data_IF_768743681169
#
_entry.id   IF_768743681169
#
_cell.length_a   1.000
_cell.length_b   1.000
_cell.length_c   1.000
_cell.angle_alpha   90.00
_cell.angle_beta   90.00
_cell.angle_gamma   90.00
#
_symmetry.space_group_name_H-M   'P 1'
#
loop_
_entity.id
_entity.type
_entity.pdbx_description
1 polymer ?
#
# COMPACT_ATOMS: atom_id res chain seq x y z
N UNK A 1 45.69 -34.87 5.65
CA UNK A 1 45.15 -36.44 5.48
C UNK A 1 43.88 -36.79 6.37
N UNK A 2 43.27 -37.47 5.57
CA UNK A 2 41.43 -37.73 6.08
C UNK A 2 41.58 -38.67 6.38
N UNK A 3 40.33 -39.36 6.94
CA UNK A 3 39.60 -40.25 6.94
C UNK A 3 38.14 -40.16 7.65
N UNK A 4 37.04 -39.79 7.47
CA UNK A 4 35.95 -41.08 7.24
C UNK A 4 35.37 -41.68 7.85
N UNK A 5 34.04 -42.06 8.29
CA UNK A 5 32.86 -42.38 8.90
C UNK A 5 32.16 -43.56 8.24
N UNK A 6 31.60 -44.23 9.06
CA UNK A 6 30.70 -44.78 10.15
C UNK A 6 30.76 -46.08 10.36
N UNK A 7 30.14 -46.73 11.46
CA UNK A 7 30.08 -48.09 11.98
C UNK A 7 28.79 -48.56 12.81
N UNK A 8 27.91 -49.24 12.16
CA UNK A 8 26.57 -49.50 13.14
C UNK A 8 26.82 -50.58 13.75
N UNK A 9 25.55 -50.66 15.08
CA UNK A 9 24.81 -52.15 15.31
C UNK A 9 23.64 -52.19 15.80
N UNK A 10 22.72 -52.77 15.53
CA UNK A 10 21.74 -53.36 16.47
C UNK A 10 21.59 -54.53 17.35
N UNK A 11 21.18 -54.60 17.97
CA UNK A 11 20.52 -55.47 18.68
C UNK A 11 19.26 -55.78 18.97
N UNK A 12 18.81 -56.74 18.55
CA UNK A 12 16.89 -57.65 18.99
C UNK A 12 17.31 -58.73 19.79
N UNK A 13 16.22 -58.56 20.51
CA UNK A 13 15.91 -59.81 21.32
C UNK A 13 14.44 -59.61 22.39
N UNK A 14 13.83 -60.19 21.30
CA UNK A 14 12.39 -61.61 21.88
C UNK A 14 13.10 -62.84 22.27
N UNK A 15 11.92 -62.70 23.48
CA UNK A 15 11.69 -64.16 24.00
C UNK A 15 10.97 -64.43 25.46
N UNK A 16 9.95 -65.29 25.20
CA UNK A 16 8.82 -66.20 26.50
C UNK A 16 7.90 -64.93 27.24
N UNK A 17 6.56 -65.45 27.01
CA UNK A 17 5.42 -66.47 28.01
C UNK A 17 5.51 -66.79 29.43
N UNK A 18 4.74 -66.29 30.20
CA UNK A 18 4.42 -66.93 31.50
C UNK A 18 3.12 -66.85 32.29
N UNK A 19 2.19 -67.99 32.24
CA UNK A 19 0.73 -67.57 32.43
C UNK A 19 0.73 -67.96 33.81
N UNK A 20 0.15 -66.83 34.49
CA UNK A 20 -0.61 -67.16 36.23
C UNK A 20 -2.03 -67.15 35.92
N UNK A 21 -3.20 -68.15 35.67
CA UNK A 21 -4.37 -67.93 36.20
C UNK A 21 -4.40 -68.26 37.57
N UNK A 22 -5.81 -66.99 38.15
CA UNK A 22 -5.91 -67.08 39.21
C UNK A 22 -7.71 -66.91 39.05
N UNK A 23 -8.48 -67.66 38.78
CA UNK A 23 -9.87 -67.43 39.04
C UNK A 23 -10.33 -67.16 39.92
N UNK A 24 -11.00 -66.19 39.81
CA UNK A 24 -12.63 -66.00 41.22
C UNK A 24 -13.70 -65.30 40.62
N UNK A 25 -14.50 -66.74 40.25
CA UNK A 25 -16.03 -66.63 39.91
C UNK A 25 -17.22 -66.45 40.65
N UNK A 26 -17.73 -65.77 40.77
CA UNK A 26 -19.28 -65.27 41.42
C UNK A 26 -19.82 -63.98 40.93
N UNK A 27 -21.02 -64.48 39.98
CA UNK A 27 -21.55 -63.92 40.22
C UNK A 27 -22.23 -62.18 40.07
N UNK A 28 -22.95 -61.59 38.83
CA UNK A 28 -23.71 -61.49 38.78
C UNK A 28 -25.01 -60.69 39.71
N UNK A 29 -24.82 -58.90 39.38
CA UNK A 29 -26.05 -58.52 39.25
C UNK A 29 -26.00 -57.56 38.07
N UNK A 30 -27.17 -57.46 37.03
CA UNK A 30 -27.40 -56.94 35.78
C UNK A 30 -27.72 -55.50 35.42
N UNK A 31 -26.98 -54.69 34.53
CA UNK A 31 -27.87 -53.38 34.45
C UNK A 31 -28.62 -53.89 33.20
N UNK A 32 -29.51 -53.26 33.28
CA UNK A 32 -30.97 -53.17 32.23
C UNK A 32 -30.79 -52.34 31.58
N UNK A 33 -31.05 -52.02 29.98
CA UNK A 33 -30.96 -50.98 29.61
C UNK A 33 -29.94 -50.67 28.45
N UNK A 34 -29.18 -50.99 28.16
CA UNK A 34 -28.44 -50.39 26.42
C UNK A 34 -29.24 -50.99 25.47
N UNK A 35 -30.31 -49.74 24.97
CA UNK A 35 -31.03 -49.92 24.05
C UNK A 35 -30.67 -49.47 23.04
N UNK A 36 -30.42 -50.59 22.28
CA UNK A 36 -30.55 -50.60 20.70
C UNK A 36 -30.89 -49.50 19.52
N UNK A 37 -30.40 -48.35 19.51
CA UNK A 37 -30.34 -47.51 18.62
C UNK A 37 -29.51 -48.12 17.12
N UNK A 38 -29.74 -48.78 16.34
CA UNK A 38 -29.29 -48.92 14.94
C UNK A 38 -29.52 -47.26 14.69
N UNK A 39 -28.59 -46.92 13.94
CA UNK A 39 -28.58 -45.66 12.80
C UNK A 39 -29.74 -46.18 11.63
N UNK A 40 -31.08 -45.30 12.00
CA UNK A 40 -31.82 -45.37 10.50
C UNK A 40 -30.82 -44.33 9.49
N UNK A 41 -30.95 -45.07 8.26
CA UNK A 41 -30.38 -43.95 6.83
C UNK A 41 -31.16 -42.59 6.90
N UNK A 42 -30.33 -41.63 7.69
CA UNK A 42 -30.87 -40.39 6.99
C UNK A 42 -30.85 -40.33 6.25
N UNK A 43 -31.64 -40.05 5.29
CA UNK A 43 -31.98 -39.47 3.61
C UNK A 43 -31.12 -37.92 3.56
N UNK A 44 -29.65 -37.92 3.61
CA UNK A 44 -29.20 -36.26 3.38
C UNK A 44 -29.74 -36.19 2.04
N UNK A 45 -30.96 -35.05 2.15
CA UNK A 45 -31.32 -34.30 1.41
C UNK A 45 -30.29 -33.04 0.66
N UNK A 46 -29.92 -32.98 -0.38
CA UNK A 46 -28.50 -32.13 -0.63
C UNK A 46 -29.20 -30.50 0.14
N UNK A 47 -28.24 -29.99 0.81
CA UNK A 47 -28.34 -28.58 1.07
C UNK A 47 -27.87 -27.63 -0.29
N UNK A 48 -29.12 -27.22 -0.67
CA UNK A 48 -29.32 -25.56 -1.41
C UNK A 48 -29.84 -24.45 -0.24
N UNK A 49 -28.64 -23.59 -0.43
CA UNK A 49 -28.96 -22.92 0.91
C UNK A 49 -28.37 -23.05 1.89
N UNK A 50 -27.04 -22.15 2.67
CA UNK A 50 -26.81 -22.59 4.02
C UNK A 50 -27.83 -21.51 4.20
N UNK A 51 -28.55 -21.45 5.04
CA UNK A 51 -29.68 -20.76 5.55
C UNK A 51 -28.28 -19.97 6.99
N UNK A 52 -28.23 -18.80 7.32
CA UNK A 52 -27.86 -17.97 7.92
C UNK A 52 -28.69 -18.26 8.71
N UNK A 53 -28.54 -19.08 10.32
CA UNK A 53 -29.30 -19.30 11.46
C UNK A 53 -28.61 -19.26 12.58
N UNK A 54 -29.00 -18.24 13.42
CA UNK A 54 -28.52 -17.71 14.52
C UNK A 54 -27.39 -16.83 15.32
N UNK A 55 -27.20 -15.77 15.00
CA UNK A 55 -26.72 -14.99 16.11
C UNK A 55 -25.01 -14.92 15.95
N UNK A 56 -24.57 -15.92 15.66
CA UNK A 56 -22.93 -15.15 15.50
C UNK A 56 -22.19 -14.26 14.26
N UNK A 57 -22.85 -14.37 13.32
CA UNK A 57 -22.43 -13.51 12.27
C UNK A 57 -23.50 -12.73 10.98
N UNK A 58 -24.46 -11.90 11.43
CA UNK A 58 -25.42 -11.87 10.71
C UNK A 58 -24.58 -10.89 9.85
N UNK A 59 -23.61 -10.25 10.05
CA UNK A 59 -22.52 -9.35 9.45
C UNK A 59 -21.77 -10.08 8.23
N UNK A 60 -21.54 -11.56 8.21
CA UNK A 60 -21.10 -12.24 7.21
C UNK A 60 -21.86 -13.60 6.61
N UNK A 61 -23.38 -12.89 6.64
CA UNK A 61 -24.10 -13.63 5.75
C UNK A 61 -24.02 -13.45 4.54
N UNK A 62 -24.23 -14.44 3.53
CA UNK A 62 -24.26 -13.57 1.79
C UNK A 62 -25.27 -14.60 0.99
N UNK A 63 -26.72 -14.42 1.08
CA UNK A 63 -27.47 -15.22 0.92
C UNK A 63 -27.54 -16.00 -0.13
N UNK A 64 -27.09 -14.73 -1.23
CA UNK A 64 -27.11 -15.91 -2.77
C UNK A 64 -25.81 -15.73 -2.93
N UNK A 65 -24.47 -15.57 -2.42
CA UNK A 65 -23.43 -16.12 -2.94
C UNK A 65 -22.60 -14.82 -3.94
N UNK A 66 -22.79 -13.90 -3.80
CA UNK A 66 -22.03 -13.28 -4.71
C UNK A 66 -20.82 -12.59 -4.32
N UNK A 67 -20.88 -12.19 -2.80
CA UNK A 67 -19.31 -12.07 -2.16
C UNK A 67 -19.94 -10.60 -1.07
N UNK A 68 -21.00 -10.35 -2.12
CA UNK A 68 -21.74 -8.79 -0.88
C UNK A 68 -22.68 -9.24 0.33
N UNK A 69 -21.80 -8.79 1.90
CA UNK A 69 -22.76 -9.57 3.04
C UNK A 69 -23.83 -9.17 2.87
N UNK A 70 -24.84 -9.62 3.27
CA UNK A 70 -26.35 -9.44 3.46
C UNK A 70 -27.00 -8.33 4.23
N UNK A 71 -26.15 -7.65 4.91
CA UNK A 71 -26.12 -6.53 5.66
C UNK A 71 -25.35 -5.25 4.98
N UNK A 72 -24.89 -5.81 3.97
CA UNK A 72 -24.63 -4.32 2.55
C UNK A 72 -25.72 -4.10 2.65
N UNK A 73 -26.02 -5.10 1.78
CA UNK A 73 -27.31 -5.14 0.52
C UNK A 73 -28.25 -4.83 1.36
N UNK A 74 -28.58 -4.78 2.79
CA UNK A 74 -29.84 -3.72 3.13
C UNK A 74 -29.74 -2.53 3.49
N UNK A 75 -28.52 -1.52 3.28
CA UNK A 75 -28.14 -0.61 3.01
C UNK A 75 -27.90 -0.02 1.60
N UNK A 76 -27.59 -1.08 0.92
CA UNK A 76 -27.65 -0.38 -0.66
C UNK A 76 -28.97 -0.60 -1.12
N UNK A 77 -29.78 -1.64 -1.08
CA UNK A 77 -31.22 -1.99 -1.80
C UNK A 77 -32.09 -2.56 -1.10
N UNK A 78 -31.68 -2.75 0.18
CA UNK A 78 -33.31 -3.04 0.66
C UNK A 78 -33.44 -4.47 1.34
N UNK A 79 -32.56 -5.44 0.71
CA UNK A 79 -33.24 -6.96 0.85
C UNK A 79 -31.69 -7.56 1.13
N UNK A 80 -31.75 -8.61 1.03
CA UNK A 80 -30.15 -9.73 1.84
C UNK A 80 -30.27 -10.00 -0.01
N UNK A 81 -30.46 -9.78 -0.95
CA UNK A 81 -30.02 -10.64 -2.25
C UNK A 81 -30.51 -9.49 -3.53
N UNK A 82 -30.13 -8.31 -3.38
CA UNK A 82 -30.44 -7.04 -4.19
C UNK A 82 -29.71 -6.86 -4.78
N UNK A 83 -28.51 -6.49 -4.07
CA UNK A 83 -27.04 -5.85 -4.32
C UNK A 83 -26.55 -6.42 -5.91
N UNK A 84 -26.20 -5.88 -7.34
CA UNK A 84 -25.71 -6.89 -8.09
C UNK A 84 -23.93 -6.15 -8.11
N UNK A 85 -23.62 -5.55 -7.47
CA UNK A 85 -22.03 -4.80 -6.84
C UNK A 85 -21.49 -3.89 -8.14
N UNK A 86 -22.89 -3.27 -8.99
CA UNK A 86 -22.86 -1.98 -9.84
C UNK A 86 -23.59 -0.60 -9.75
N UNK A 87 -24.09 -1.02 -8.53
CA UNK A 87 -24.97 0.16 -7.94
C UNK A 87 -23.62 1.29 -7.59
N UNK A 88 -24.20 2.64 -8.27
CA UNK A 88 -23.35 4.03 -7.83
C UNK A 88 -24.14 4.91 -7.86
N UNK A 89 -24.31 5.26 -6.78
CA UNK A 89 -25.38 6.40 -6.44
C UNK A 89 -25.33 7.55 -6.20
N UNK A 90 -23.85 8.47 -6.79
CA UNK A 90 -23.77 9.25 -6.94
C UNK A 90 -22.49 9.48 -8.22
N UNK A 91 -22.30 8.64 -9.18
CA UNK A 91 -21.61 8.35 -9.78
C UNK A 91 -20.16 8.86 -10.05
N UNK A 92 -19.30 8.68 -8.59
CA UNK A 92 -18.23 8.70 -8.77
C UNK A 92 -17.35 7.78 -9.42
N UNK A 93 -17.91 6.20 -9.57
CA UNK A 93 -17.17 5.42 -9.65
C UNK A 93 -16.88 4.09 -8.87
N UNK A 94 -17.15 4.65 -7.63
CA UNK A 94 -16.97 3.26 -6.55
C UNK A 94 -18.45 3.26 -6.45
N UNK A 95 -18.21 1.54 -6.52
CA UNK A 95 -19.68 0.83 -6.34
C UNK A 95 -20.33 1.27 -4.99
N UNK A 96 -21.67 1.22 -4.76
CA UNK A 96 -22.20 1.46 -3.10
C UNK A 96 -22.20 0.82 -2.26
N UNK A 97 -21.79 -1.08 -2.47
CA UNK A 97 -21.61 -1.73 -1.46
C UNK A 97 -19.77 -1.65 -0.82
N UNK A 98 -19.44 -1.25 -1.71
CA UNK A 98 -17.82 -0.43 -1.50
C UNK A 98 -17.50 0.06 -0.48
N UNK A 99 -18.62 1.53 -0.71
CA UNK A 99 -18.43 2.50 0.20
C UNK A 99 -19.45 2.48 1.88
N UNK A 100 -20.18 1.35 1.38
CA UNK A 100 -21.07 0.97 2.89
C UNK A 100 -20.57 0.11 3.44
N UNK A 101 -19.27 -0.55 2.65
CA UNK A 101 -17.94 -1.40 3.72
C UNK A 101 -17.33 -0.49 4.14
N UNK A 102 -16.52 0.49 3.39
CA UNK A 102 -15.99 1.43 3.79
C UNK A 102 -16.08 2.28 5.17
N UNK A 103 -17.15 2.97 4.71
CA UNK A 103 -17.88 4.61 6.26
C UNK A 103 -19.08 4.21 5.71
N UNK A 104 -19.76 3.04 5.74
CA UNK A 104 -21.52 2.94 6.42
C UNK A 104 -22.44 3.98 4.99
N UNK A 105 -22.43 4.47 4.27
CA UNK A 105 -23.46 4.69 3.30
C UNK A 105 -23.09 4.87 1.82
N UNK A 106 -23.97 5.07 0.69
CA UNK A 106 -23.53 4.74 -0.14
C UNK A 106 -23.28 6.08 -1.10
N UNK A 107 -22.47 6.97 -0.26
CA UNK A 107 -22.19 8.24 -0.79
C UNK A 107 -21.17 8.77 -0.42
N UNK A 108 -20.28 8.02 0.50
CA UNK A 108 -19.44 8.60 1.38
C UNK A 108 -18.07 8.54 1.10
N UNK A 109 -17.44 7.57 0.43
CA UNK A 109 -16.28 7.75 -0.44
C UNK A 109 -16.09 8.94 -1.19
N UNK A 110 -14.57 9.30 -1.65
CA UNK A 110 -14.51 10.00 -2.45
C UNK A 110 -13.30 9.00 -2.83
N UNK A 111 -13.33 9.04 -4.59
CA UNK A 111 -12.08 8.15 -5.43
C UNK A 111 -10.55 8.88 -5.40
N UNK A 112 -10.96 10.41 -4.95
CA UNK A 112 -9.55 11.41 -4.85
C UNK A 112 -9.43 11.70 -3.54
N UNK A 113 -9.54 11.27 -2.86
CA UNK A 113 -9.32 11.47 -1.15
C UNK A 113 -8.30 10.13 -0.80
N UNK A 114 -7.28 11.20 -0.47
CA UNK A 114 -5.74 9.93 -0.03
C UNK A 114 -5.28 11.48 1.15
N UNK A 115 -5.29 11.01 2.39
CA UNK A 115 -5.20 11.72 3.66
C UNK A 115 -4.31 11.87 4.20
N UNK A 116 -2.85 11.13 3.59
CA UNK A 116 -1.25 10.56 4.29
C UNK A 116 -0.66 11.17 2.49
N UNK A 117 -1.41 11.51 1.55
CA UNK A 117 -0.20 11.62 0.34
C UNK A 117 0.03 10.55 -0.14
N UNK A 118 0.05 9.46 0.28
CA UNK A 118 0.89 7.84 -0.59
C UNK A 118 0.29 7.34 -1.86
N UNK A 119 -1.06 8.12 -2.50
CA UNK A 119 -1.22 7.68 -3.61
C UNK A 119 -2.42 6.34 -3.69
N UNK A 120 -2.26 5.72 -2.57
CA UNK A 120 -3.78 4.82 -1.82
C UNK A 120 -4.94 5.80 -1.70
N UNK A 121 -6.54 5.39 -2.15
CA UNK A 121 -7.48 6.03 -1.79
C UNK A 121 -7.67 5.82 -0.34
N UNK A 122 -8.31 6.66 0.42
CA UNK A 122 -8.57 6.57 1.48
C UNK A 122 -9.44 5.18 2.23
N UNK A 123 -10.95 5.57 1.07
CA UNK A 123 -11.91 4.40 1.09
C UNK A 123 -11.19 3.01 1.06
N UNK A 124 -9.89 2.73 0.12
CA UNK A 124 -9.33 1.51 -0.19
C UNK A 124 -8.30 0.85 1.07
N UNK A 125 -7.89 2.23 2.20
CA UNK A 125 -6.89 1.68 2.97
C UNK A 125 -8.36 1.36 4.26
N UNK A 126 -9.27 1.90 4.31
CA UNK A 126 -10.15 1.71 5.37
C UNK A 126 -10.58 0.62 5.29
N UNK A 127 -10.80 -0.63 3.94
CA UNK A 127 -10.98 -1.47 3.53
C UNK A 127 -9.97 -2.83 4.18
N UNK A 128 -8.72 -2.32 3.73
CA UNK A 128 -7.49 -3.19 3.91
C UNK A 128 -7.06 -3.31 5.45
N UNK A 129 -7.01 -1.68 6.10
CA UNK A 129 -6.35 -1.85 7.58
C UNK A 129 -7.50 -1.19 8.45
N UNK A 130 -8.51 -0.59 8.00
CA UNK A 130 -9.18 -0.21 9.39
C UNK A 130 -9.16 1.58 9.25
N UNK A 131 -8.06 2.18 8.68
CA UNK A 131 -8.25 3.52 8.90
C UNK A 131 -7.80 4.21 7.62
N UNK A 132 -8.08 5.75 7.39
CA UNK A 132 -7.37 6.10 5.92
C UNK A 132 -5.86 6.90 6.06
N UNK A 133 -4.98 5.60 6.41
CA UNK A 133 -3.47 6.23 6.30
C UNK A 133 -2.26 5.14 6.92
N UNK A 134 -3.42 4.17 6.82
CA UNK A 134 -2.71 2.77 7.74
C UNK A 134 -2.07 1.83 6.41
N UNK A 135 -2.36 2.19 5.08
CA UNK A 135 -1.75 1.34 4.08
C UNK A 135 -0.39 1.74 3.31
N UNK A 136 0.52 1.21 2.89
CA UNK A 136 1.57 1.02 2.63
C UNK A 136 1.34 0.72 1.01
N UNK A 137 0.71 0.16 0.51
CA UNK A 137 0.87 -0.78 -0.82
C UNK A 137 1.77 -1.99 -0.96
N UNK A 138 2.21 -2.65 0.40
CA UNK A 138 2.78 -3.82 0.30
C UNK A 138 1.91 -4.78 0.94
N UNK A 139 0.45 -4.71 1.34
CA UNK A 139 -0.50 -5.92 1.97
C UNK A 139 -1.01 -6.87 0.62
N UNK A 140 -0.49 -7.95 0.74
CA UNK A 140 -0.97 -8.76 0.03
C UNK A 140 -0.77 -10.33 0.62
N UNK A 141 -2.72 -10.05 0.40
CA UNK A 141 -3.26 -11.47 1.38
C UNK A 141 -2.92 -13.12 0.47
N UNK A 142 -2.66 -12.99 -0.65
CA UNK A 142 -3.02 -13.92 -0.82
C UNK A 142 -1.79 -14.27 -2.08
N UNK A 143 -0.54 -13.50 -2.11
CA UNK A 143 0.52 -13.66 -2.48
C UNK A 143 0.84 -13.48 -4.10
N UNK A 144 0.10 -13.04 -4.86
CA UNK A 144 0.04 -13.00 -6.09
C UNK A 144 1.02 -11.68 -7.06
N UNK A 145 1.65 -10.90 -5.67
CA UNK A 145 1.68 -10.03 -5.75
C UNK A 145 1.29 -8.53 -6.71
N UNK A 146 -0.08 -8.72 -6.42
CA UNK A 146 -1.10 -7.49 -6.27
C UNK A 146 -1.32 -6.77 -4.83
N UNK A 147 -0.83 -5.92 -4.65
CA UNK A 147 -1.44 -4.78 -3.42
C UNK A 147 -2.87 -5.35 -2.99
N UNK A 148 -3.39 -5.70 -1.97
CA UNK A 148 -4.63 -5.46 -1.11
C UNK A 148 -5.50 -4.38 -1.44
N UNK A 149 -4.96 -2.86 -1.83
CA UNK A 149 -5.39 -1.89 -2.13
C UNK A 149 -6.14 -2.10 -3.60
N UNK A 150 -5.38 -2.43 -3.97
CA UNK A 150 -5.33 -2.78 -5.90
C UNK A 150 -6.63 -3.68 -6.15
N UNK A 151 -6.66 -4.67 -5.22
CA UNK A 151 -7.32 -6.03 -4.93
C UNK A 151 -9.20 -5.11 -4.95
N UNK A 152 -9.20 -4.36 -3.76
CA UNK A 152 -10.51 -3.35 -3.87
C UNK A 152 -10.64 -2.63 -4.69
N UNK A 153 -9.67 -2.04 -5.46
CA UNK A 153 -10.19 -1.07 -6.31
C UNK A 153 -10.83 -1.36 -7.57
N UNK A 154 -10.33 -2.63 -7.75
CA UNK A 154 -10.47 -2.98 -9.15
C UNK A 154 -11.55 -4.26 -8.93
N UNK A 155 -12.30 -5.34 -7.92
CA UNK A 155 -12.92 -6.26 -8.25
C UNK A 155 -13.40 -6.31 -6.12
N UNK A 156 -13.14 -5.13 -5.42
CA UNK A 156 -13.62 -5.29 -3.92
C UNK A 156 -13.38 -5.89 -2.63
N UNK A 157 -12.59 -7.19 -3.23
CA UNK A 157 -12.08 -8.03 -2.04
C UNK A 157 -10.22 -8.25 -2.42
N UNK A 158 -9.76 -8.04 -0.84
CA UNK A 158 -8.50 -9.05 -1.45
C UNK A 158 -7.78 -9.97 -2.21
N UNK A 159 -7.16 -10.05 -2.90
CA UNK A 159 -6.64 -11.57 -3.56
C UNK A 159 -7.64 -11.54 -4.88
N UNK A 160 -8.57 -10.60 -4.88
CA UNK A 160 -9.91 -11.13 -6.24
C UNK A 160 -8.65 -10.75 -7.87
N UNK A 161 -8.11 -10.18 -7.85
CA UNK A 161 -8.01 -9.29 -9.13
C UNK A 161 -6.46 -10.69 -9.75
N UNK A 162 -6.35 -10.57 -10.90
CA UNK A 162 -5.60 -11.45 -11.83
C UNK A 162 -4.36 -10.37 -12.35
N UNK A 163 -4.06 -9.52 -12.35
CA UNK A 163 -3.43 -8.44 -13.08
C UNK A 163 -3.71 -8.55 -14.22
N UNK A 164 -4.03 -8.91 -14.98
CA UNK A 164 -4.74 -8.89 -16.22
C UNK A 164 -5.74 -7.75 -16.64
N UNK A 165 -6.48 -7.31 -15.86
CA UNK A 165 -7.65 -6.57 -15.85
C UNK A 165 -7.07 -5.39 -16.57
N UNK A 166 -7.68 -4.75 -17.54
CA UNK A 166 -7.89 -3.71 -18.35
C UNK A 166 -9.38 -3.64 -19.39
N UNK A 167 -9.73 -2.75 -17.70
CA UNK A 167 -11.61 -2.40 -18.56
C UNK A 167 -11.64 -1.31 -19.35
N UNK A 168 -10.65 -0.65 -19.57
CA UNK A 168 -10.16 0.66 -20.34
C UNK A 168 -10.40 0.39 -22.03
N UNK A 169 -8.99 -1.10 -22.06
CA UNK A 169 -9.22 -1.65 -23.45
C UNK A 169 -7.77 -1.14 -23.91
N UNK A 170 -6.76 0.24 -23.62
CA UNK A 170 -6.18 0.54 -23.40
C UNK A 170 -4.86 0.25 -23.85
N UNK A 171 -4.52 -1.44 -23.00
CA UNK A 171 -3.50 -2.14 -23.63
C UNK A 171 -2.72 -2.14 -22.47
N UNK A 172 -2.67 -1.39 -21.48
CA UNK A 172 -2.05 -1.37 -20.04
C UNK A 172 -3.02 -1.62 -19.23
N UNK A 173 -2.49 -2.93 -18.34
CA UNK A 173 -3.65 -3.73 -17.31
C UNK A 173 -3.82 -2.31 -16.00
N UNK A 174 -5.26 -2.40 -15.65
CA UNK A 174 -5.66 -1.45 -14.30
C UNK A 174 -4.63 -1.70 -13.31
N UNK A 175 -4.10 -3.07 -12.53
CA UNK A 175 -3.01 -2.90 -11.66
C UNK A 175 -1.74 -2.12 -12.48
N UNK A 176 -1.33 -2.05 -13.62
CA UNK A 176 -0.35 -1.39 -13.68
C UNK A 176 -0.22 0.00 -13.84
N UNK A 177 -1.49 0.53 -13.53
CA UNK A 177 -1.46 1.81 -13.86
C UNK A 177 -1.81 2.59 -12.82
N UNK A 178 -2.25 1.56 -11.93
CA UNK A 178 -3.00 1.69 -10.46
C UNK A 178 -1.54 1.84 -9.66
N UNK A 179 -0.52 0.88 -9.43
CA UNK A 179 1.40 1.03 -9.23
C UNK A 179 1.67 1.86 -9.24
N UNK A 180 1.20 2.66 -10.83
CA UNK A 180 2.42 4.02 -10.85
C UNK A 180 1.56 5.13 -10.08
N UNK A 181 0.76 5.25 -9.47
CA UNK A 181 0.13 6.24 -8.38
C UNK A 181 0.83 5.97 -7.06
N UNK A 182 0.85 4.84 -6.39
CA UNK A 182 1.38 4.68 -5.27
C UNK A 182 2.79 5.58 -4.82
N UNK A 183 2.67 6.24 -4.16
CA UNK A 183 4.44 6.74 -3.67
C UNK A 183 4.97 5.94 -2.66
N UNK A 184 5.84 5.23 -2.64
CA UNK A 184 6.68 4.41 -1.46
C UNK A 184 7.47 5.43 -0.58
N UNK A 185 5.96 5.63 0.62
CA UNK A 185 6.86 6.30 1.70
C UNK A 185 8.11 5.99 2.53
N UNK A 186 8.44 4.47 1.39
CA UNK A 186 9.63 3.76 2.06
C UNK A 186 11.15 5.12 2.22
N UNK A 187 10.95 5.53 3.22
CA UNK A 187 12.30 6.20 3.47
C UNK A 187 13.36 5.96 2.36
N UNK A 188 13.47 6.88 1.32
CA UNK A 188 14.52 7.70 1.04
C UNK A 188 15.47 8.77 1.67
N UNK A 189 14.99 8.99 3.06
CA UNK A 189 15.36 9.33 4.33
C UNK A 189 16.51 8.91 4.61
N UNK A 190 16.80 7.14 4.09
CA UNK A 190 17.92 6.21 4.46
C UNK A 190 19.47 6.24 3.92
N UNK A 191 19.08 6.41 2.93
CA UNK A 191 20.28 6.57 1.59
C UNK A 191 21.19 7.80 1.62
N UNK A 192 20.19 9.04 2.31
CA UNK A 192 20.33 10.27 2.29
C UNK A 192 21.34 10.51 3.64
N UNK A 193 20.74 9.72 4.28
CA UNK A 193 21.06 10.02 6.53
C UNK A 193 23.06 9.22 5.97
N UNK A 194 22.80 7.52 5.19
CA UNK A 194 24.19 6.66 5.14
C UNK A 194 25.44 7.99 4.53
N UNK A 195 24.84 8.40 3.16
CA UNK A 195 26.01 9.00 2.21
C UNK A 195 26.19 10.16 3.06
N UNK A 196 24.91 11.25 3.80
CA UNK A 196 25.73 12.02 4.34
C UNK A 196 26.61 11.66 5.27
N UNK A 197 26.88 10.72 6.39
CA UNK A 197 27.14 10.31 7.46
C UNK A 197 28.99 10.41 6.97
N UNK A 198 29.08 9.65 5.42
CA UNK A 198 30.20 9.09 4.91
C UNK A 198 30.64 10.45 4.46
N UNK A 199 29.95 11.14 4.13
CA UNK A 199 30.18 12.43 3.70
C UNK A 199 31.03 13.15 4.41
N UNK A 200 29.95 13.24 6.14
CA UNK A 200 30.55 14.12 6.80
C UNK A 200 31.78 13.48 7.84
N UNK A 201 32.22 12.44 7.38
CA UNK A 201 33.14 11.73 8.35
C UNK A 201 34.23 12.03 6.96
N UNK A 202 34.18 11.70 5.65
CA UNK A 202 35.95 12.53 4.98
C UNK A 202 35.41 13.83 5.08
N UNK A 203 34.94 14.76 5.40
CA UNK A 203 35.34 16.36 5.61
C UNK A 203 35.91 16.26 6.90
N UNK A 204 35.28 15.50 7.89
CA UNK A 204 36.40 15.77 9.38
C UNK A 204 37.40 15.01 9.12
N UNK A 205 37.43 14.01 8.38
CA UNK A 205 39.04 13.12 8.40
C UNK A 205 40.38 14.29 7.46
N UNK A 206 39.44 14.43 6.27
CA UNK A 206 40.32 15.92 5.94
C UNK A 206 40.55 17.02 6.85
N UNK A 207 39.72 17.61 7.18
CA UNK A 207 40.02 18.60 8.14
C UNK A 207 41.22 18.58 9.49
N UNK A 208 40.76 17.30 10.24
CA UNK A 208 41.89 16.90 10.95
C UNK A 208 43.00 16.64 10.35
N UNK A 209 43.16 15.67 9.47
CA UNK A 209 44.46 15.58 9.01
C UNK A 209 45.37 16.82 8.11
N UNK A 210 44.57 18.22 7.64
CA UNK A 210 45.14 19.15 7.57
C UNK A 210 45.84 20.26 8.50
N UNK A 211 44.60 19.83 9.84
CA UNK A 211 44.90 20.57 10.61
C UNK A 211 46.19 20.10 11.62
N UNK A 212 46.38 18.93 11.44
CA UNK A 212 47.11 18.53 12.01
C UNK A 212 49.23 18.52 11.18
N UNK A 213 48.56 18.55 10.09
CA UNK A 213 50.03 18.92 9.22
C UNK A 213 50.36 20.44 9.78
N UNK A 214 49.49 21.40 9.62
CA UNK A 214 50.10 22.81 9.82
C UNK A 214 50.42 22.88 11.69
N UNK A 215 49.99 22.12 12.38
CA UNK A 215 50.65 21.89 13.74
C UNK A 215 51.93 21.26 13.81
N UNK A 216 52.19 20.46 12.95
CA UNK A 216 53.07 19.33 12.70
C UNK A 216 54.40 21.04 12.34
N UNK A 217 54.14 21.71 11.10
CA UNK A 217 54.96 22.67 10.38
C UNK A 217 55.11 23.68 10.85
N UNK A 218 54.56 23.98 12.18
CA UNK A 218 55.17 25.52 13.00
C UNK A 218 55.69 24.46 14.40
N UNK A 219 55.58 23.41 14.33
CA UNK A 219 56.86 22.66 15.59
C UNK A 219 58.81 22.57 15.02
N UNK A 220 58.74 22.34 13.35
CA UNK A 220 59.92 22.23 12.70
C UNK A 220 60.27 23.59 12.29
N UNK A 221 60.09 24.75 12.43
CA UNK A 221 60.28 26.18 12.06
C UNK A 221 61.09 26.95 13.74
N UNK A 222 61.07 26.05 14.49
CA UNK A 222 61.54 26.25 15.88
C UNK A 222 62.94 25.85 16.82
N UNK A 223 63.53 25.04 15.77
CA UNK A 223 64.81 24.61 15.77
C UNK A 223 65.62 24.79 14.66
N UNK A 224 66.01 25.49 14.21
CA UNK A 224 67.93 26.12 12.86
C UNK A 224 67.56 27.66 13.69
N UNK A 225 68.69 27.87 13.99
CA UNK A 225 69.00 29.45 13.66
C UNK A 225 69.11 30.05 15.36
N UNK A 226 69.98 29.34 16.40
CA UNK A 226 70.59 30.62 16.91
C UNK A 226 72.37 30.36 16.39
N UNK A 227 72.89 31.77 15.96
CA UNK A 227 74.28 32.39 15.60
C UNK A 227 73.88 32.86 13.76
N UNK A 228 73.31 33.62 13.61
CA UNK A 228 75.10 35.12 14.03
C UNK A 228 74.95 36.15 13.43
N UNK A 229 75.43 37.15 14.05
CA UNK A 229 74.79 38.84 13.50
C UNK A 229 76.31 38.91 12.40
N UNK A 230 76.01 39.47 11.38
CA UNK A 230 76.99 40.51 10.68
C UNK A 230 76.33 40.81 9.52
N UNK A 231 76.09 42.90 9.78
CA UNK A 231 75.91 43.61 9.34
C UNK A 231 76.45 43.71 7.68
N UNK A 232 75.69 43.93 6.70
CA UNK A 232 76.09 44.60 5.24
C UNK A 232 75.30 45.19 4.50
N UNK A 233 75.89 46.26 4.24
CA UNK A 233 75.17 47.64 3.72
C UNK A 233 74.69 47.80 2.32
N UNK A 234 74.10 48.33 1.99
CA UNK A 234 73.32 49.23 1.06
C UNK A 234 73.12 48.46 -0.17
N UNK A 235 72.27 49.61 -1.14
CA UNK A 235 72.00 49.42 -2.58
C UNK A 235 70.84 48.68 -3.31
N UNK A 236 69.62 49.27 -4.44
CA UNK A 236 69.52 50.76 -4.44
C UNK A 236 67.98 50.63 -4.93
N UNK A 237 67.20 51.84 -5.13
CA UNK A 237 66.42 52.42 -5.80
C UNK A 237 65.02 51.65 -6.84
N UNK A 238 64.13 52.15 -6.13
CA UNK A 238 63.53 52.50 -6.96
C UNK A 238 62.11 51.85 -7.95
N UNK A 239 60.73 52.86 -7.81
CA UNK A 239 59.67 53.03 -8.63
C UNK A 239 58.47 52.84 -8.18
N UNK A 240 58.23 53.98 -7.28
CA UNK A 240 56.60 54.34 -7.07
C UNK A 240 56.03 54.18 -8.69
N UNK A 241 54.76 54.03 -9.34
CA UNK A 241 53.72 54.56 -9.58
C UNK A 241 53.18 53.81 -9.89
N UNK A 242 51.62 54.54 -8.98
CA UNK A 242 50.01 54.68 -8.98
C UNK A 242 49.45 53.94 -10.19
N UNK A 243 48.54 52.90 -9.58
CA UNK A 243 47.19 52.79 -10.31
C UNK A 243 45.80 52.77 -9.37
N UNK A 244 45.13 53.93 -9.81
CA UNK A 244 43.41 53.44 -9.27
C UNK A 244 42.62 53.36 -8.61
N UNK A 245 41.84 52.63 -7.54
CA UNK A 245 41.04 52.36 -7.34
C UNK A 245 39.74 53.19 -8.29
N UNK A 246 38.56 52.85 -8.76
CA UNK A 246 37.17 52.36 -7.76
C UNK A 246 36.56 51.22 -8.78
N UNK A 247 35.43 51.01 -7.44
CA UNK A 247 34.01 50.74 -7.29
C UNK A 247 32.89 50.99 -8.17
N UNK A 248 32.79 49.49 -9.07
CA UNK A 248 31.37 49.79 -10.06
C UNK A 248 30.29 48.40 -9.14
N UNK A 249 29.54 48.84 -8.86
CA UNK A 249 28.29 50.11 -9.07
C UNK A 249 27.20 49.97 -10.05
N UNK A 250 26.52 48.77 -9.86
CA UNK A 250 25.14 48.70 -9.86
C UNK A 250 24.77 49.97 -11.03
N UNK A 251 24.04 49.51 -12.48
CA UNK A 251 22.41 49.26 -12.89
C UNK A 251 22.62 49.33 -14.66
N UNK A 252 21.99 48.91 -15.17
CA UNK A 252 21.07 48.97 -15.85
C UNK A 252 19.71 48.17 -15.94
N UNK A 253 18.46 49.14 -16.54
CA UNK A 253 17.35 48.76 -16.19
C UNK A 253 16.39 48.13 -17.82
N UNK A 254 14.97 48.05 -17.46
CA UNK A 254 14.51 47.51 -18.47
C UNK A 254 14.18 46.23 -19.41
N UNK A 255 13.24 45.41 -19.27
CA UNK A 255 12.22 45.26 -20.27
C UNK A 255 10.78 44.36 -19.37
N UNK A 256 9.12 44.99 -19.72
CA UNK A 256 8.30 45.32 -19.83
C UNK A 256 7.31 44.81 -20.50
N UNK A 257 7.31 43.53 -20.81
CA UNK A 257 6.08 42.83 -21.21
C UNK A 257 5.47 41.96 -19.82
N UNK A 258 3.84 42.64 -20.49
CA UNK A 258 2.91 42.10 -19.83
C UNK A 258 2.15 41.26 -20.34
N UNK A 259 1.20 40.11 -19.07
CA UNK A 259 0.36 39.73 -19.25
C UNK A 259 -1.20 39.59 -19.92
N UNK A 260 -1.65 38.80 -20.97
CA UNK A 260 -2.67 39.62 -21.04
C UNK A 260 -3.83 38.00 -20.93
N UNK A 261 -4.52 38.81 -20.07
CA UNK A 261 -6.05 38.75 -19.83
C UNK A 261 -6.88 38.10 -21.00
N UNK A 262 -7.35 37.20 -21.11
CA UNK A 262 -8.62 37.12 -22.34
C UNK A 262 -8.61 35.81 -22.23
N UNK A 263 -10.07 35.05 -22.25
CA UNK A 263 -11.25 34.79 -22.15
C UNK A 263 -11.62 33.27 -22.60
N UNK A 264 -12.78 32.85 -21.79
CA UNK A 264 -13.30 31.38 -22.54
C UNK A 264 -14.13 31.78 -23.36
N UNK A 265 -13.85 30.71 -24.26
CA UNK A 265 -15.04 30.73 -25.79
C UNK A 265 -16.35 29.99 -24.85
N UNK A 266 -17.01 30.79 -24.66
CA UNK A 266 -18.69 30.43 -24.86
C UNK A 266 -18.66 30.60 -26.71
N UNK A 267 -18.47 29.55 -27.55
CA UNK A 267 -20.02 29.56 -28.23
C UNK A 267 -20.83 28.99 -28.10
N UNK A 268 -21.82 29.95 -28.18
CA UNK A 268 -23.15 28.97 -28.55
C UNK A 268 -23.32 28.91 -29.77
N UNK A 269 -23.82 27.65 -30.37
CA UNK A 269 -24.46 27.42 -31.73
C UNK A 269 -25.43 27.62 -31.71
N UNK A 270 -26.35 28.43 -31.78
CA UNK A 270 -28.44 28.96 -31.86
C UNK A 270 -27.99 28.63 -33.56
N UNK A 271 -28.48 27.65 -34.06
CA UNK A 271 -29.14 28.15 -35.12
C UNK A 271 -30.17 27.26 -34.98
N UNK A 272 -30.92 27.63 -34.72
CA UNK A 272 -32.88 27.33 -35.39
C UNK A 272 -32.62 27.52 -36.75
N UNK A 273 -33.46 26.50 -36.73
CA UNK A 273 -34.58 26.85 -38.32
C UNK A 273 -35.62 25.28 -37.61
N UNK A 274 -36.66 26.12 -37.87
CA UNK A 274 -37.82 25.88 -38.20
C UNK A 274 -38.24 24.32 -38.69
N UNK A 275 -38.79 23.56 -38.66
CA UNK A 275 -40.22 22.70 -39.18
C UNK A 275 -40.83 22.03 -38.28
N UNK A 276 -41.89 22.53 -38.06
CA UNK A 276 -43.49 21.67 -38.10
C UNK A 276 -44.11 20.40 -37.67
N UNK A 277 -45.00 19.74 -36.81
CA UNK A 277 -46.25 19.18 -36.48
C UNK A 277 -45.74 17.78 -36.45
N UNK A 278 -46.34 17.75 -35.48
CA UNK A 278 -47.16 16.34 -35.02
C UNK A 278 -47.73 16.21 -33.60
N UNK A 279 -48.55 17.50 -32.56
CA UNK A 279 -49.45 16.76 -31.50
C UNK A 279 -50.39 15.72 -31.63
N UNK A 280 -50.45 14.61 -31.39
CA UNK A 280 -51.25 13.38 -31.27
C UNK A 280 -51.38 12.91 -29.87
N UNK A 281 -52.46 13.80 -29.39
CA UNK A 281 -53.26 13.75 -28.36
C UNK A 281 -54.41 12.47 -29.13
N UNK A 282 -54.60 11.40 -28.46
CA UNK A 282 -55.49 10.46 -28.30
C UNK A 282 -55.75 10.32 -27.14
N UNK A 283 -56.21 10.78 -26.44
CA UNK A 283 -57.20 10.66 -25.48
C UNK A 283 -58.56 9.56 -25.58
N UNK A 284 -58.82 8.84 -25.23
CA UNK A 284 -60.57 7.70 -25.60
C UNK A 284 -60.85 6.68 -25.87
N UNK A 285 -60.98 5.77 -24.89
CA UNK A 285 -62.34 5.16 -24.74
C UNK A 285 -62.31 3.63 -25.25
N UNK A 286 -62.64 3.50 -24.07
CA UNK A 286 -63.72 2.39 -23.44
C UNK A 286 -64.11 0.96 -24.63
N UNK A 287 -63.64 -0.34 -23.32
CA UNK A 287 -64.69 -1.15 -23.63
C UNK A 287 -64.11 -2.38 -22.56
#
# INVERSE_FOLDING_TARGET
MSVFVPGFVRRAGAVVLGVLVVGVFVLGIGDPARADIAPRPVKVVAAAGAACSQQADASSCDADGDGIPDAVEVVVCGSATCATGREDTDKDGIPDWIEVKACGTSTCADPKADADGDGIPDYAEQLVCGSATCANGHEDTDGKGIPDWIDYVICGSAGCATGQEDYNGNGISDVAELKACVKDQGFLASTGFQAGMWVLAGVLAVGSGAFLYFQNKKKKRGTEEEGDAIAGDNSDTGGDEDFEEPEDGRHTPLDRGAPADRDPETQGRDTGEDTGTGAGFVDGGRA
#
